data_IF_998040956239
#
_entry.id   IF_998040956239
#
_cell.length_a   1.000
_cell.length_b   1.000
_cell.length_c   1.000
_cell.angle_alpha   90.00
_cell.angle_beta   90.00
_cell.angle_gamma   90.00
#
_symmetry.space_group_name_H-M   'P 1'
#
loop_
_entity.id
_entity.type
_entity.pdbx_description
1 polymer ?
#
# COMPACT_ATOMS: atom_id res chain seq x y z
N UNK A 1 2.58 -18.37 6.89
CA UNK A 1 1.59 -18.22 5.46
C UNK A 1 0.34 -19.00 5.71
N UNK A 2 -0.79 -19.06 5.55
CA UNK A 2 -1.98 -19.82 5.78
C UNK A 2 -2.04 -21.00 5.05
N UNK A 3 -2.93 -22.35 5.48
CA UNK A 3 -2.82 -23.39 4.49
C UNK A 3 -3.84 -23.08 3.62
N UNK A 4 -4.04 -23.39 2.22
CA UNK A 4 -5.41 -23.59 1.09
C UNK A 4 -6.71 -24.25 2.21
N UNK A 5 -7.01 -25.20 2.71
CA UNK A 5 -8.32 -25.07 3.40
C UNK A 5 -8.17 -24.37 4.75
N UNK A 6 -7.90 -23.43 5.02
CA UNK A 6 -8.38 -23.10 6.22
C UNK A 6 -8.50 -21.48 5.91
N UNK A 7 -8.44 -21.15 4.53
CA UNK A 7 -9.44 -19.85 3.94
C UNK A 7 -10.53 -19.78 4.40
N UNK A 8 -11.32 -20.71 4.27
CA UNK A 8 -13.49 -20.11 4.25
C UNK A 8 -12.84 -20.25 5.70
N UNK A 9 -12.43 -20.85 6.71
CA UNK A 9 -12.42 -20.23 8.37
C UNK A 9 -11.55 -19.35 8.72
N UNK A 10 -10.86 -18.80 7.93
CA UNK A 10 -9.80 -17.65 8.05
C UNK A 10 -11.10 -16.43 8.02
N UNK A 11 -11.78 -16.60 6.55
CA UNK A 11 -12.90 -15.43 5.68
C UNK A 11 -14.25 -15.38 6.88
N UNK A 12 -14.89 -16.24 7.43
CA UNK A 12 -16.01 -16.46 8.66
C UNK A 12 -15.13 -15.46 9.57
N UNK A 13 -13.91 -15.77 10.25
CA UNK A 13 -13.27 -15.33 11.45
C UNK A 13 -13.01 -13.61 10.98
N UNK A 14 -12.77 -13.47 10.00
CA UNK A 14 -12.41 -11.79 9.72
C UNK A 14 -13.81 -11.58 9.40
N UNK A 15 -14.79 -12.07 9.10
CA UNK A 15 -16.32 -11.39 9.07
C UNK A 15 -16.56 -11.00 10.72
N UNK A 16 -16.41 -11.92 11.40
CA UNK A 16 -16.79 -11.87 12.57
C UNK A 16 -15.91 -10.80 13.38
N UNK A 17 -14.90 -10.50 13.13
CA UNK A 17 -14.07 -9.63 13.85
C UNK A 17 -14.22 -8.36 13.38
N UNK A 18 -14.46 -7.78 11.73
CA UNK A 18 -15.39 -6.87 11.09
C UNK A 18 -16.52 -6.35 12.05
N UNK A 19 -17.22 -7.29 12.15
CA UNK A 19 -18.88 -7.31 12.56
C UNK A 19 -18.56 -6.73 14.34
N UNK A 20 -17.84 -7.28 15.10
CA UNK A 20 -17.42 -6.83 16.20
C UNK A 20 -16.84 -5.27 16.72
N UNK A 21 -16.20 -5.36 16.20
CA UNK A 21 -15.31 -4.44 15.60
C UNK A 21 -16.55 -2.99 15.15
N UNK A 22 -17.29 -2.89 14.52
CA UNK A 22 -18.19 -2.23 13.29
C UNK A 22 -19.28 -2.30 14.79
N UNK A 23 -19.58 -3.50 15.25
CA UNK A 23 -20.59 -2.60 16.62
C UNK A 23 -20.37 -1.86 17.66
N UNK A 24 -18.39 -1.98 18.28
CA UNK A 24 -18.19 -1.18 19.02
C UNK A 24 -18.06 0.42 18.72
N UNK A 25 -17.48 0.60 17.34
CA UNK A 25 -17.42 1.46 17.20
C UNK A 25 -18.69 2.59 16.81
N UNK A 26 -19.77 2.03 16.32
CA UNK A 26 -20.86 2.35 15.61
C UNK A 26 -22.08 2.43 16.99
N UNK A 27 -21.51 2.07 18.24
CA UNK A 27 -22.38 2.24 19.17
C UNK A 27 -22.77 3.62 19.92
N UNK A 28 -24.04 3.77 20.04
CA UNK A 28 -24.69 4.75 20.86
C UNK A 28 -23.66 5.79 21.60
N UNK A 29 -23.36 4.72 22.55
CA UNK A 29 -22.47 5.25 23.55
C UNK A 29 -21.29 6.01 23.35
N UNK A 30 -20.72 5.47 22.11
CA UNK A 30 -18.98 6.52 21.04
C UNK A 30 -19.67 7.47 21.00
N UNK A 31 -20.81 7.63 20.25
CA UNK A 31 -21.74 8.97 19.29
C UNK A 31 -21.67 10.55 20.94
N UNK A 32 -22.52 9.38 21.93
CA UNK A 32 -22.56 10.26 22.82
C UNK A 32 -21.32 11.04 24.02
N UNK A 33 -19.93 10.05 23.74
CA UNK A 33 -18.60 10.69 24.56
C UNK A 33 -18.07 11.26 23.48
N UNK A 34 -18.09 11.04 21.94
CA UNK A 34 -17.49 12.10 21.13
C UNK A 34 -18.38 13.35 20.82
N UNK A 35 -19.98 13.39 21.14
CA UNK A 35 -20.07 14.86 21.61
C UNK A 35 -20.11 15.48 22.64
N UNK A 36 -20.08 15.05 24.23
CA UNK A 36 -19.44 15.23 25.30
C UNK A 36 -17.88 16.20 25.12
N UNK A 37 -17.22 15.06 24.16
CA UNK A 37 -15.84 15.74 24.32
C UNK A 37 -15.86 16.91 23.19
N UNK A 38 -16.76 17.24 22.39
CA UNK A 38 -16.78 18.32 21.64
C UNK A 38 -16.72 19.56 22.68
N UNK A 39 -17.77 19.74 24.28
CA UNK A 39 -17.68 20.64 25.01
C UNK A 39 -16.70 20.99 25.61
N UNK A 40 -15.46 20.34 25.65
CA UNK A 40 -14.34 20.24 26.42
C UNK A 40 -13.13 21.10 25.84
N UNK A 41 -12.91 21.50 26.45
CA UNK A 41 -10.95 22.34 25.92
C UNK A 41 -9.42 21.72 25.79
N UNK A 42 -10.00 20.81 24.85
CA UNK A 42 -8.90 20.15 24.33
C UNK A 42 -7.75 20.82 23.61
N UNK A 43 -6.30 20.26 23.72
CA UNK A 43 -5.24 21.20 22.66
C UNK A 43 -6.01 20.28 21.40
N UNK A 44 -4.41 21.26 20.41
CA UNK A 44 -4.71 20.58 19.11
C UNK A 44 -4.69 19.18 18.62
N UNK A 45 -3.88 18.48 19.91
CA UNK A 45 -3.17 16.78 19.16
C UNK A 45 -4.55 16.48 19.32
N UNK A 46 -5.29 16.74 20.81
CA UNK A 46 -6.52 15.97 21.20
C UNK A 46 -7.63 16.16 20.34
N UNK A 47 -7.95 17.83 19.81
CA UNK A 47 -8.90 17.79 18.85
C UNK A 47 -8.80 17.31 17.65
N UNK A 48 -7.53 17.16 16.83
CA UNK A 48 -7.11 16.40 15.93
C UNK A 48 -7.67 14.72 16.26
N UNK A 49 -7.18 14.23 17.06
CA UNK A 49 -7.92 12.86 17.49
C UNK A 49 -9.25 12.32 17.40
N UNK A 50 -10.06 13.94 18.12
CA UNK A 50 -11.28 13.84 18.45
C UNK A 50 -11.91 13.70 17.16
N UNK A 51 -11.06 14.66 16.38
CA UNK A 51 -11.99 15.07 14.79
C UNK A 51 -11.59 13.32 13.66
N UNK A 52 -10.93 12.56 14.17
CA UNK A 52 -10.75 11.44 13.30
C UNK A 52 -11.65 10.17 14.24
N UNK A 53 -11.68 10.18 15.28
CA UNK A 53 -12.73 9.03 15.89
C UNK A 53 -13.78 9.44 15.74
N UNK A 54 -14.34 11.25 15.30
CA UNK A 54 -15.63 11.20 15.05
C UNK A 54 -16.04 10.86 13.48
N UNK A 55 -14.98 11.38 12.12
CA UNK A 55 -15.09 10.45 10.92
C UNK A 55 -15.15 8.59 11.36
N UNK A 56 -14.48 8.47 12.24
CA UNK A 56 -14.79 6.82 12.18
C UNK A 56 -15.92 6.31 12.57
N UNK A 57 -16.60 6.80 13.56
CA UNK A 57 -18.11 6.77 13.81
C UNK A 57 -19.21 7.17 12.84
N UNK A 58 -18.55 7.95 12.33
CA UNK A 58 -19.82 8.66 11.01
C UNK A 58 -19.65 7.67 10.17
N UNK A 59 -18.58 7.56 9.72
CA UNK A 59 -18.47 5.91 8.52
C UNK A 59 -19.29 4.70 8.91
N UNK A 60 -18.50 3.93 9.98
CA UNK A 60 -19.02 2.94 10.73
C UNK A 60 -20.99 3.14 11.18
N UNK A 61 -20.98 4.51 11.91
CA UNK A 61 -22.35 4.13 12.27
C UNK A 61 -23.52 4.14 10.96
N UNK A 62 -23.37 4.75 9.60
CA UNK A 62 -23.69 4.62 8.66
C UNK A 62 -24.35 3.56 7.80
N UNK A 63 -23.17 2.40 8.42
CA UNK A 63 -23.30 1.16 7.80
C UNK A 63 -24.18 0.42 8.22
N UNK A 64 -25.41 -0.44 7.96
CA UNK A 64 -25.44 -2.05 8.66
C UNK A 64 -24.44 -2.61 8.68
N UNK A 65 -24.80 -3.47 10.02
CA UNK A 65 -23.82 -4.07 10.54
C UNK A 65 -23.31 -5.38 9.77
N UNK A 66 -24.90 -6.49 8.84
CA UNK A 66 -25.25 -6.95 7.92
C UNK A 66 -24.10 -6.89 6.46
N UNK A 67 -24.66 -5.37 6.30
CA UNK A 67 -23.54 -5.35 5.03
C UNK A 67 -22.24 -5.04 5.00
N UNK A 68 -21.86 -4.97 6.05
CA UNK A 68 -20.20 -4.63 6.45
C UNK A 68 -19.84 -6.50 6.51
N UNK A 69 -20.54 -7.13 7.35
CA UNK A 69 -19.94 -8.55 6.89
C UNK A 69 -20.31 -9.35 6.17
N UNK A 70 -20.97 -8.96 4.86
CA UNK A 70 -21.33 -9.75 3.72
C UNK A 70 -19.94 -9.02 2.87
N UNK A 71 -19.64 -7.42 2.95
CA UNK A 71 -18.28 -7.30 2.36
C UNK A 71 -16.92 -8.05 2.63
N UNK A 72 -16.93 -7.63 4.21
CA UNK A 72 -16.06 -8.60 4.05
C UNK A 72 -15.80 -9.99 3.96
N UNK A 73 -17.02 -10.91 4.03
CA UNK A 73 -16.82 -12.08 3.24
C UNK A 73 -16.63 -12.05 2.28
N UNK A 74 -17.53 -11.38 1.30
CA UNK A 74 -17.39 -11.31 -0.34
C UNK A 74 -15.72 -10.75 -0.69
N UNK A 75 -15.60 -10.50 0.19
CA UNK A 75 -14.16 -9.95 -0.28
C UNK A 75 -12.64 -10.98 0.12
N UNK A 76 -12.49 -11.22 1.26
CA UNK A 76 -11.92 -12.29 1.49
C UNK A 76 -12.20 -13.81 1.05
N UNK A 77 -13.28 -14.19 0.39
CA UNK A 77 -13.44 -15.13 -0.96
C UNK A 77 -12.85 -14.93 -1.82
N UNK A 78 -13.30 -13.80 -3.01
CA UNK A 78 -13.03 -13.10 -3.91
C UNK A 78 -11.35 -13.17 -4.11
N UNK A 79 -10.42 -12.97 -2.70
CA UNK A 79 -9.16 -12.28 -2.70
C UNK A 79 -8.47 -14.31 -2.86
N UNK A 80 -9.58 -14.97 -2.32
CA UNK A 80 -8.50 -16.14 -2.52
C UNK A 80 -9.05 -16.88 -4.02
N UNK A 81 -10.35 -16.96 -4.45
CA UNK A 81 -10.44 -17.42 -5.75
C UNK A 81 -9.35 -16.68 -6.99
N UNK A 82 -9.03 -15.19 -6.67
CA UNK A 82 -8.02 -14.56 -7.72
C UNK A 82 -6.79 -15.32 -7.54
N UNK A 83 -6.16 -15.45 -6.58
CA UNK A 83 -4.58 -15.98 -6.08
C UNK A 83 -4.69 -16.99 -6.87
N UNK A 84 -5.81 -17.60 -7.16
CA UNK A 84 -5.33 -19.31 -7.92
C UNK A 84 -5.80 -18.88 -9.59
N UNK A 85 -6.34 -18.04 -9.50
CA UNK A 85 -7.03 -17.91 -11.00
C UNK A 85 -6.10 -16.75 -11.74
N UNK A 86 -5.03 -16.21 -10.78
CA UNK A 86 -4.59 -15.21 -11.25
C UNK A 86 -3.01 -16.13 -11.64
N UNK A 87 -3.07 -16.93 -11.42
CA UNK A 87 -1.78 -17.89 -11.97
C UNK A 87 -2.26 -18.53 -13.28
N UNK A 88 -3.19 -18.81 -13.80
CA UNK A 88 -3.93 -19.31 -14.73
C UNK A 88 -3.98 -18.54 -15.97
N UNK A 89 -3.98 -17.13 -15.57
CA UNK A 89 -5.24 -15.91 -16.50
C UNK A 89 -6.09 -15.62 -16.74
N UNK A 90 -6.58 -17.20 -15.89
CA UNK A 90 -8.16 -17.11 -15.79
C UNK A 90 -9.09 -16.11 -14.93
N UNK A 91 -9.56 -14.99 -15.65
CA UNK A 91 -10.61 -13.81 -15.20
C UNK A 91 -11.83 -14.41 -15.14
N UNK A 92 -12.09 -15.28 -16.35
CA UNK A 92 -13.65 -15.90 -16.04
C UNK A 92 -13.94 -16.26 -14.70
N UNK A 93 -13.09 -17.42 -13.87
CA UNK A 93 -13.11 -18.04 -12.87
C UNK A 93 -13.87 -16.73 -11.54
N UNK A 94 -12.67 -15.53 -11.71
CA UNK A 94 -13.45 -14.52 -10.65
C UNK A 94 -14.56 -13.27 -11.20
N UNK A 95 -14.52 -13.47 -12.23
CA UNK A 95 -15.58 -12.83 -12.21
C UNK A 95 -17.35 -12.61 -11.27
N UNK A 96 -17.34 -13.92 -11.17
CA UNK A 96 -18.76 -13.82 -10.59
C UNK A 96 -18.78 -13.09 -9.10
N UNK A 97 -17.37 -13.89 -8.38
CA UNK A 97 -16.77 -12.88 -6.93
C UNK A 97 -17.07 -11.46 -7.42
N UNK A 98 -16.28 -10.98 -8.25
CA UNK A 98 -15.99 -9.85 -8.32
C UNK A 98 -17.17 -8.83 -8.81
N UNK A 99 -18.35 -9.17 -9.38
CA UNK A 99 -19.59 -8.82 -9.66
C UNK A 99 -20.31 -8.56 -7.98
N UNK A 100 -20.18 -9.95 -7.52
CA UNK A 100 -21.12 -9.99 -6.20
C UNK A 100 -20.79 -8.77 -5.25
N UNK A 101 -18.63 -8.37 -4.90
CA UNK A 101 -18.22 -7.68 -4.29
C UNK A 101 -18.34 -5.91 -4.91
N UNK A 102 -18.88 -5.95 -5.87
CA UNK A 102 -19.16 -4.65 -6.95
C UNK A 102 -20.36 -4.64 -6.84
N UNK A 103 -21.49 -4.99 -6.32
CA UNK A 103 -22.43 -4.87 -6.10
C UNK A 103 -22.88 -4.18 -4.74
N UNK A 104 -22.24 -4.99 -3.33
CA UNK A 104 -21.87 -4.68 -2.03
C UNK A 104 -21.55 -3.70 -1.94
N UNK A 105 -20.25 -3.45 -2.80
CA UNK A 105 -19.87 -1.71 -2.49
C UNK A 105 -20.57 -0.62 -3.51
N UNK A 106 -21.19 -1.02 -4.12
CA UNK A 106 -22.06 0.19 -4.75
C UNK A 106 -23.41 0.56 -3.77
N UNK A 107 -23.92 -0.81 -2.55
CA UNK A 107 -25.40 -0.73 -1.90
C UNK A 107 -24.36 0.27 -0.85
N UNK A 108 -22.90 -0.18 -0.51
CA UNK A 108 -22.04 0.71 0.85
C UNK A 108 -21.82 2.46 0.04
N UNK A 109 -21.70 2.44 -1.27
CA UNK A 109 -21.02 4.00 -1.88
C UNK A 109 -22.59 4.52 -1.54
N UNK A 110 -23.32 4.26 -1.78
CA UNK A 110 -24.54 5.05 -1.89
C UNK A 110 -25.21 5.35 -0.48
N UNK A 111 -25.23 4.77 0.73
CA UNK A 111 -25.21 4.98 2.14
C UNK A 111 -24.47 6.13 2.41
N UNK A 112 -23.10 6.07 2.31
CA UNK A 112 -21.94 6.62 2.64
C UNK A 112 -22.16 8.40 2.09
N UNK A 113 -22.44 8.20 0.59
CA UNK A 113 -22.58 9.39 -0.17
C UNK A 113 -23.73 10.17 0.20
N UNK A 114 -24.75 9.75 1.10
CA UNK A 114 -25.99 10.35 1.67
C UNK A 114 -25.31 10.91 2.92
N UNK A 115 -25.00 10.29 3.43
CA UNK A 115 -24.69 10.44 4.79
C UNK A 115 -22.94 11.71 4.33
N UNK A 116 -22.43 11.78 3.90
CA UNK A 116 -21.21 12.48 3.80
C UNK A 116 -21.66 13.64 2.76
N UNK A 117 -22.53 13.62 2.19
CA UNK A 117 -23.73 14.56 1.17
C UNK A 117 -22.15 15.06 -0.16
N UNK A 118 -22.13 13.71 -0.71
CA UNK A 118 -20.90 13.94 -2.02
C UNK A 118 -20.94 12.73 -2.99
N UNK A 119 -20.67 12.82 -3.94
CA UNK A 119 -20.65 11.47 -5.19
C UNK A 119 -20.45 10.16 -4.21
N UNK A 120 -21.22 9.60 -5.12
CA UNK A 120 -20.72 7.81 -4.54
C UNK A 120 -19.56 7.30 -4.72
N UNK A 121 -18.62 8.09 -5.38
CA UNK A 121 -17.05 7.50 -6.15
C UNK A 121 -16.41 8.65 -4.79
N UNK A 122 -16.67 9.74 -4.54
CA UNK A 122 -15.95 10.91 -3.77
C UNK A 122 -16.34 10.28 -1.97
N UNK A 123 -17.13 9.37 -1.96
CA UNK A 123 -17.83 8.29 -0.92
C UNK A 123 -16.32 7.56 -0.36
N UNK A 124 -16.37 6.59 -1.64
CA UNK A 124 -15.38 5.07 -1.61
C UNK A 124 -14.15 5.96 -1.54
N UNK A 125 -14.05 7.42 -2.30
CA UNK A 125 -12.18 7.67 -1.78
C UNK A 125 -12.28 8.07 -0.85
N UNK A 126 -13.26 8.63 0.06
CA UNK A 126 -12.92 9.42 1.74
C UNK A 126 -12.39 8.04 2.47
N UNK A 127 -12.92 6.52 2.25
CA UNK A 127 -12.69 5.57 2.93
C UNK A 127 -10.74 5.64 3.15
N UNK A 128 -10.29 5.70 2.15
CA UNK A 128 -8.53 5.63 1.89
C UNK A 128 -7.98 7.22 2.16
N UNK A 129 -8.89 8.13 1.44
CA UNK A 129 -8.27 9.62 1.46
C UNK A 129 -8.85 10.41 2.20
N UNK A 130 -9.40 10.58 3.42
CA UNK A 130 -10.14 11.43 4.35
C UNK A 130 -10.00 12.95 3.63
N UNK A 131 -11.34 13.46 3.31
CA UNK A 131 -11.39 14.93 2.38
C UNK A 131 -10.83 15.17 1.22
N UNK A 132 -10.79 14.37 0.65
CA UNK A 132 -10.33 13.45 -1.42
C UNK A 132 -11.45 14.50 -1.53
N UNK A 133 -11.37 14.91 -2.24
CA UNK A 133 -12.40 15.79 -3.10
C UNK A 133 -12.02 15.29 -5.11
N UNK A 134 -13.18 14.79 -5.70
CA UNK A 134 -12.94 14.01 -6.86
C UNK A 134 -13.13 15.03 -8.21
N UNK A 135 -12.98 16.61 -8.10
CA UNK A 135 -12.92 16.89 -8.99
C UNK A 135 -11.18 17.62 -8.77
N UNK A 136 -10.71 18.45 -7.67
CA UNK A 136 -9.60 18.43 -7.23
C UNK A 136 -8.68 17.56 -8.04
N UNK A 137 -8.57 15.93 -7.45
CA UNK A 137 -8.12 14.72 -8.25
C UNK A 137 -8.23 15.25 -9.98
N UNK A 138 -9.78 15.17 -10.31
CA UNK A 138 -9.42 14.84 -11.94
C UNK A 138 -8.67 16.14 -12.79
N UNK A 139 -9.07 17.44 -11.95
CA UNK A 139 -7.98 18.79 -12.58
C UNK A 139 -6.92 18.34 -12.32
N UNK A 140 -5.93 17.45 -11.44
CA UNK A 140 -4.77 17.66 -11.30
C UNK A 140 -4.61 16.68 -12.13
N UNK A 141 -5.18 15.33 -12.78
CA UNK A 141 -5.11 14.08 -13.58
C UNK A 141 -4.92 14.77 -15.17
N UNK A 142 -6.13 15.71 -15.48
CA UNK A 142 -5.95 16.57 -16.61
C UNK A 142 -4.45 17.29 -16.76
N UNK A 143 -4.41 17.89 -15.92
CA UNK A 143 -3.24 18.87 -15.88
C UNK A 143 -1.32 17.85 -15.97
N UNK A 144 -2.03 16.38 -15.63
CA UNK A 144 -0.41 15.85 -15.40
C UNK A 144 -0.29 15.16 -16.76
N UNK A 145 -1.55 14.31 -17.56
CA UNK A 145 -2.09 14.16 -18.76
C UNK A 145 -1.14 14.64 -20.08
N UNK A 146 -1.99 16.20 -19.64
CA UNK A 146 -1.01 17.23 -20.70
C UNK A 146 -0.01 17.10 -20.81
N UNK A 147 0.59 17.33 -20.09
CA UNK A 147 2.46 17.70 -19.87
C UNK A 147 3.01 16.31 -19.91
N UNK A 148 2.56 15.28 -19.44
CA UNK A 148 3.40 14.02 -19.30
C UNK A 148 3.17 13.46 -20.78
N UNK A 149 2.08 13.40 -21.41
CA UNK A 149 2.00 12.65 -22.86
C UNK A 149 2.88 13.04 -23.50
N UNK A 150 3.24 14.19 -24.02
CA UNK A 150 3.82 14.71 -24.89
C UNK A 150 5.56 14.47 -24.44
N UNK A 151 5.44 14.41 -23.40
CA UNK A 151 7.30 14.38 -22.88
C UNK A 151 7.43 12.74 -22.97
N UNK A 152 6.24 11.68 -22.77
CA UNK A 152 6.74 10.30 -23.14
C UNK A 152 7.33 9.83 -23.86
N UNK A 153 6.81 10.80 -24.95
CA UNK A 153 7.17 10.46 -26.25
C UNK A 153 8.39 10.39 -26.93
N UNK A 154 8.80 11.98 -26.23
CA UNK A 154 10.11 12.42 -26.67
C UNK A 154 11.13 11.47 -25.55
N UNK A 155 10.80 11.45 -24.77
CA UNK A 155 11.56 10.10 -23.59
C UNK A 155 11.90 9.30 -24.31
N UNK A 156 10.81 8.19 -24.96
CA UNK A 156 10.98 6.78 -25.91
C UNK A 156 11.85 7.03 -27.19
N UNK A 157 11.84 7.90 -27.51
CA UNK A 157 12.25 8.34 -28.72
C UNK A 157 13.87 8.53 -28.66
N UNK A 158 14.15 9.50 -27.35
CA UNK A 158 15.68 9.52 -27.01
C UNK A 158 16.09 8.17 -26.49
N UNK A 159 15.33 7.39 -25.54
CA UNK A 159 16.08 6.33 -25.53
C UNK A 159 16.16 4.98 -26.52
N UNK A 160 15.56 4.79 -27.36
CA UNK A 160 15.92 4.02 -28.26
C UNK A 160 17.33 4.26 -28.58
N UNK A 161 18.37 5.15 -29.02
CA UNK A 161 19.40 5.38 -29.37
C UNK A 161 20.34 4.99 -27.97
N UNK A 162 20.04 4.49 -26.88
CA UNK A 162 20.95 4.39 -25.61
C UNK A 162 21.13 3.22 -26.14
N UNK A 163 22.55 2.72 -25.41
CA UNK A 163 23.53 1.58 -25.95
C UNK A 163 22.92 0.62 -24.13
N UNK A 164 22.38 -0.57 -23.69
CA UNK A 164 21.87 -0.68 -22.57
C UNK A 164 22.70 -2.25 -22.65
N UNK A 165 23.47 -2.82 -21.85
CA UNK A 165 23.75 -4.28 -21.24
C UNK A 165 22.75 -4.47 -20.66
N UNK A 166 22.38 -5.75 -21.64
CA UNK A 166 21.36 -6.18 -20.76
C UNK A 166 22.33 -7.53 -19.63
N UNK A 167 21.55 -7.73 -18.47
CA UNK A 167 21.76 -8.95 -17.34
C UNK A 167 21.95 -10.05 -17.91
N UNK A 168 23.53 -10.05 -17.84
CA UNK A 168 23.49 -11.68 -18.66
C UNK A 168 23.61 -12.53 -17.01
N UNK A 169 23.99 -12.72 -16.25
CA UNK A 169 23.83 -13.46 -15.12
C UNK A 169 22.79 -13.04 -13.85
N UNK A 170 22.07 -13.94 -13.65
CA UNK A 170 20.62 -13.71 -13.08
C UNK A 170 21.24 -14.00 -11.68
N UNK A 171 20.31 -13.04 -11.04
CA UNK A 171 20.81 -13.10 -9.41
C UNK A 171 19.42 -13.52 -9.07
N UNK A 172 20.16 -15.01 -8.41
CA UNK A 172 19.50 -15.60 -7.28
C UNK A 172 18.56 -14.75 -6.24
N UNK A 173 17.15 -15.97 -6.13
CA UNK A 173 16.51 -15.22 -4.79
C UNK A 173 16.91 -14.95 -3.85
N UNK A 174 18.01 -15.86 -3.34
CA UNK A 174 18.98 -15.86 -1.88
C UNK A 174 19.45 -14.59 -1.93
N UNK A 175 20.56 -14.04 -3.41
CA UNK A 175 21.06 -13.07 -3.40
C UNK A 175 20.19 -12.19 -3.47
N UNK A 176 18.82 -11.88 -4.50
CA UNK A 176 17.98 -10.66 -4.03
C UNK A 176 17.69 -10.67 -2.38
N UNK A 177 17.37 -11.51 -2.05
CA UNK A 177 17.13 -11.67 -0.45
C UNK A 177 17.92 -10.91 0.21
N UNK A 178 19.61 -11.23 0.23
CA UNK A 178 20.74 -10.71 1.21
C UNK A 178 20.98 -9.14 0.54
N UNK A 179 20.78 -8.79 -0.36
CA UNK A 179 21.13 -7.51 -1.22
C UNK A 179 19.67 -6.53 -0.31
N UNK A 180 18.23 -6.80 -0.33
CA UNK A 180 17.38 -6.28 -0.15
C UNK A 180 17.39 -6.07 1.34
N UNK A 181 17.77 -7.09 1.67
CA UNK A 181 18.13 -6.89 3.64
C UNK A 181 19.07 -5.95 3.83
N UNK A 182 20.26 -5.80 3.25
CA UNK A 182 21.00 -4.79 3.49
C UNK A 182 20.77 -3.02 3.13
N UNK A 183 19.93 -3.57 1.72
CA UNK A 183 19.32 -2.11 1.45
C UNK A 183 18.58 -1.31 2.75
N UNK A 184 17.44 -2.35 3.52
CA UNK A 184 16.65 -2.31 4.33
C UNK A 184 17.90 -1.54 5.61
N UNK A 185 18.71 -2.26 5.49
CA UNK A 185 19.02 -2.34 7.05
C UNK A 185 19.69 -0.59 6.63
N UNK A 186 20.41 0.20 6.02
CA UNK A 186 21.19 1.27 5.23
C UNK A 186 20.14 2.36 5.67
N UNK A 187 18.82 1.90 5.11
CA UNK A 187 18.06 3.66 5.76
C UNK A 187 17.32 3.25 6.82
N UNK A 188 17.53 2.27 7.65
CA UNK A 188 17.49 1.93 9.43
C UNK A 188 16.05 1.11 9.72
N UNK A 189 15.73 0.48 8.41
CA UNK A 189 14.92 -0.77 9.34
C UNK A 189 15.14 -1.68 10.07
N UNK A 190 14.33 -1.28 11.63
CA UNK A 190 14.40 -2.04 12.38
C UNK A 190 14.15 -3.49 12.35
N UNK A 191 14.80 -4.82 11.93
CA UNK A 191 14.25 -5.75 12.40
C UNK A 191 13.64 -6.78 12.94
N UNK A 192 14.04 -6.01 14.59
CA UNK A 192 13.27 -6.40 15.71
C UNK A 192 11.59 -5.93 16.17
N UNK A 193 11.25 -4.81 14.97
CA UNK A 193 10.41 -4.52 14.86
C UNK A 193 9.84 -4.90 13.30
N UNK A 194 10.05 -5.48 12.64
CA UNK A 194 9.62 -5.85 11.50
C UNK A 194 10.09 -6.66 10.76
N UNK A 195 9.95 -7.66 9.82
CA UNK A 195 10.56 -8.70 8.80
C UNK A 195 9.86 -8.26 7.47
N UNK A 196 10.96 -9.11 6.55
CA UNK A 196 10.78 -9.49 4.71
C UNK A 196 10.24 -10.95 4.62
N UNK A 197 9.11 -10.92 3.85
CA UNK A 197 9.04 -12.23 3.23
C UNK A 197 8.24 -12.31 1.91
N UNK A 198 7.89 -13.58 1.75
CA UNK A 198 7.33 -13.46 -0.04
C UNK A 198 6.04 -13.28 0.00
N UNK A 199 5.53 -12.77 -0.53
CA UNK A 199 4.03 -12.68 -1.65
C UNK A 199 3.89 -12.74 -3.36
N UNK A 200 2.48 -13.32 -3.45
CA UNK A 200 2.34 -12.76 -4.94
C UNK A 200 1.73 -11.81 -5.17
N UNK A 201 2.04 -10.31 -4.56
CA UNK A 201 2.17 -9.18 -4.68
C UNK A 201 2.61 -8.45 -3.28
N UNK A 202 3.90 -7.70 -4.10
CA UNK A 202 4.47 -6.75 -2.46
C UNK A 202 3.26 -6.10 -1.78
N UNK A 203 3.53 -6.02 -0.24
CA UNK A 203 2.89 -5.42 0.55
C UNK A 203 3.64 -4.92 1.56
N UNK A 204 3.22 -3.34 2.32
CA UNK A 204 3.37 -3.40 3.75
C UNK A 204 2.09 -3.25 4.59
N UNK A 205 2.31 -4.24 5.73
CA UNK A 205 1.51 -3.50 6.93
C UNK A 205 2.07 -4.63 7.94
N UNK A 206 0.83 -4.97 9.15
CA UNK A 206 1.18 -5.36 10.00
C UNK A 206 0.19 -4.35 11.42
N UNK A 207 1.08 -4.21 12.43
CA UNK A 207 0.30 -3.66 13.72
C UNK A 207 1.55 -2.93 14.61
N UNK A 208 1.61 -2.14 15.33
CA UNK A 208 2.27 -1.31 16.08
C UNK A 208 3.42 -2.23 16.57
N UNK A 209 4.78 -1.94 16.16
CA UNK A 209 6.19 -2.94 16.79
C UNK A 209 6.36 -4.14 15.46
N UNK A 210 5.28 -4.40 14.48
CA UNK A 210 5.31 -6.04 13.88
C UNK A 210 4.87 -5.32 12.65
N UNK A 211 5.85 -4.25 12.24
CA UNK A 211 5.60 -4.38 10.85
C UNK A 211 5.96 -5.44 9.54
N UNK A 212 5.21 -6.08 8.76
CA UNK A 212 5.86 -7.22 7.83
C UNK A 212 5.51 -6.65 6.38
N UNK A 213 6.84 -7.02 5.81
CA UNK A 213 7.02 -6.02 4.37
C UNK A 213 6.85 -7.43 3.29
N UNK A 214 6.50 -7.74 2.26
CA UNK A 214 6.65 -8.85 1.75
C UNK A 214 7.01 -8.42 -0.02
N UNK A 215 7.67 -9.13 -0.96
CA UNK A 215 8.46 -9.14 -1.79
C UNK A 215 8.12 -10.03 -3.28
N UNK A 216 8.38 -9.93 -4.40
CA UNK A 216 8.53 -11.40 -5.35
C UNK A 216 9.75 -11.08 -6.02
N UNK A 217 10.31 -12.37 -5.76
CA UNK A 217 11.60 -12.02 -6.37
C UNK A 217 11.51 -12.55 -7.98
N UNK A 218 12.52 -11.65 -8.74
CA UNK A 218 12.32 -12.16 -9.92
C UNK A 218 13.59 -12.41 -10.30
N UNK A 219 13.98 -13.20 -11.02
CA UNK A 219 15.75 -13.78 -11.07
C UNK A 219 15.91 -13.28 -12.65
N UNK A 220 15.12 -13.00 -13.41
CA UNK A 220 15.69 -12.71 -15.01
C UNK A 220 15.63 -10.39 -14.82
N UNK A 221 14.90 -10.42 -13.87
CA UNK A 221 14.54 -9.07 -13.79
C UNK A 221 14.79 -8.69 -11.89
N UNK A 222 16.39 -8.62 -11.48
CA UNK A 222 16.26 -8.22 -9.93
C UNK A 222 16.13 -7.17 -9.44
N UNK A 223 15.94 -5.64 -10.43
CA UNK A 223 15.59 -4.35 -10.41
C UNK A 223 14.09 -4.39 -9.78
N UNK A 224 13.66 -4.79 -10.26
CA UNK A 224 11.91 -5.05 -10.39
C UNK A 224 11.76 -5.34 -8.73
N UNK A 225 12.43 -6.10 -8.11
CA UNK A 225 12.04 -7.13 -6.57
C UNK A 225 13.44 -6.61 -5.55
N UNK A 226 14.06 -5.36 -5.91
CA UNK A 226 14.97 -4.64 -5.32
C UNK A 226 14.06 -3.04 -4.87
N UNK A 227 13.46 -2.74 -5.80
CA UNK A 227 12.59 -1.19 -5.99
C UNK A 227 11.93 -2.27 -5.30
N UNK A 228 11.12 -2.77 -5.50
CA UNK A 228 9.96 -3.62 -5.05
C UNK A 228 9.96 -3.52 -3.02
N UNK A 229 11.18 -4.07 -2.73
CA UNK A 229 11.63 -4.14 -1.54
C UNK A 229 11.72 -2.37 -0.98
N UNK A 230 12.08 -1.78 -1.78
CA UNK A 230 12.70 -0.20 -1.02
C UNK A 230 11.33 0.33 -1.03
N UNK A 231 10.59 0.67 -1.95
CA UNK A 231 9.26 1.02 -2.10
C UNK A 231 8.32 0.62 -0.48
N UNK A 232 8.23 -1.07 -0.47
CA UNK A 232 7.73 -1.45 0.77
C UNK A 232 8.08 -1.07 2.01
N UNK A 233 9.65 -0.94 2.03
CA UNK A 233 10.60 -0.56 3.12
C UNK A 233 9.99 1.20 3.19
N UNK A 234 9.81 2.15 2.34
CA UNK A 234 9.25 3.57 3.00
C UNK A 234 7.94 3.32 3.56
N UNK A 235 7.12 2.67 3.16
CA UNK A 235 5.76 2.66 4.06
C UNK A 235 6.30 1.77 5.06
N UNK A 236 7.02 1.17 5.46
CA UNK A 236 7.48 0.44 7.00
C UNK A 236 8.00 1.62 7.68
N UNK A 237 9.23 2.27 7.26
CA UNK A 237 9.81 3.31 7.86
C UNK A 237 8.55 4.60 8.23
N UNK A 238 7.05 4.72 7.18
CA UNK A 238 6.57 5.70 7.89
C UNK A 238 5.75 5.73 9.49
N UNK A 239 5.24 3.46 8.75
CA UNK A 239 4.21 3.09 10.08
C UNK A 239 5.15 2.84 11.27
N UNK A 240 6.77 2.53 11.39
CA UNK A 240 7.36 3.08 12.53
C UNK A 240 7.70 3.68 13.05
N UNK A 241 7.47 5.14 13.02
CA UNK A 241 7.93 5.94 13.42
C UNK A 241 6.71 7.00 13.19
N UNK A 242 5.56 6.51 13.07
CA UNK A 242 4.15 6.89 13.86
C UNK A 242 4.27 7.34 15.61
N UNK A 243 3.64 8.38 15.93
CA UNK A 243 3.93 8.64 17.34
C UNK A 243 3.50 7.53 18.47
N UNK A 244 4.26 7.16 18.98
CA UNK A 244 4.34 5.65 19.79
C UNK A 244 3.48 6.13 21.08
N UNK A 245 3.17 7.27 21.70
CA UNK A 245 2.19 7.98 22.56
C UNK A 245 0.62 7.47 22.15
N UNK A 246 0.43 7.87 20.49
CA UNK A 246 -1.10 7.96 20.46
C UNK A 246 -0.88 6.41 19.67
N UNK A 247 -0.56 5.35 19.80
CA UNK A 247 -0.38 4.02 18.76
C UNK A 247 -2.18 3.62 18.85
N UNK A 248 -2.64 3.27 19.80
CA UNK A 248 -4.00 2.98 20.29
C UNK A 248 -5.20 4.04 19.66
N UNK A 249 -4.75 4.95 19.01
CA UNK A 249 -5.56 6.20 19.19
C UNK A 249 -5.28 6.46 17.79
N UNK A 250 -6.47 7.02 16.78
CA UNK A 250 -6.42 7.46 15.52
C UNK A 250 -5.60 8.32 14.86
N UNK A 251 -5.47 9.09 15.82
CA UNK A 251 -4.15 10.26 15.69
C UNK A 251 -2.73 9.56 15.10
N UNK A 252 -2.46 8.46 15.77
CA UNK A 252 -1.57 7.62 16.06
C UNK A 252 -1.39 6.79 14.65
N UNK A 253 -2.41 6.67 13.84
CA UNK A 253 -2.38 5.73 12.97
C UNK A 253 -1.86 6.47 11.41
N UNK A 254 -1.76 5.72 10.43
CA UNK A 254 -1.30 6.57 9.20
C UNK A 254 -2.63 6.97 8.48
N UNK A 255 -2.58 8.23 8.15
CA UNK A 255 -3.75 8.99 7.55
C UNK A 255 -3.07 9.48 6.36
N UNK A 256 -4.85 8.50 5.24
CA UNK A 256 -4.97 8.87 3.68
C UNK A 256 -3.37 8.19 3.15
N UNK A 257 -3.89 7.74 2.03
CA UNK A 257 -3.28 6.96 0.84
C UNK A 257 -2.43 7.56 0.43
N UNK A 258 -2.80 8.67 -0.60
CA UNK A 258 -1.65 9.91 -0.82
C UNK A 258 -0.41 9.77 0.26
N UNK A 259 -0.27 10.42 1.91
CA UNK A 259 0.51 10.62 2.48
C UNK A 259 1.51 9.17 2.28
N UNK A 260 0.85 7.96 2.58
CA UNK A 260 1.55 6.85 2.71
C UNK A 260 2.08 6.65 1.11
N UNK A 261 1.43 6.28 0.42
CA UNK A 261 2.10 6.39 -0.33
C UNK A 261 3.71 7.42 -1.27
N UNK A 262 3.03 8.49 -0.62
CA UNK A 262 4.51 9.28 -0.36
C UNK A 262 5.70 9.29 0.12
N UNK A 263 5.55 8.55 0.96
CA UNK A 263 6.43 7.66 1.86
C UNK A 263 7.61 6.54 1.09
N UNK A 264 6.65 6.08 0.64
CA UNK A 264 7.38 4.84 0.00
C UNK A 264 7.96 5.58 -1.79
N UNK A 265 6.90 6.35 -2.08
CA UNK A 265 7.52 6.92 -3.22
C UNK A 265 8.89 8.08 -3.27
N UNK A 266 9.33 8.56 -1.92
CA UNK A 266 10.61 9.52 -1.52
C UNK A 266 11.09 8.21 -1.74
N UNK A 267 11.31 6.72 -0.85
CA UNK A 267 12.35 5.87 -1.36
C UNK A 267 12.68 5.36 -2.26
N UNK A 268 11.70 4.98 -3.16
CA UNK A 268 11.71 4.80 -4.84
C UNK A 268 12.11 5.32 -5.75
N UNK A 269 11.51 6.50 -5.72
CA UNK A 269 12.10 7.46 -7.15
C UNK A 269 12.78 8.48 -6.23
N UNK A 270 12.98 8.84 -5.40
CA UNK A 270 14.02 10.32 -5.19
C UNK A 270 14.81 9.24 -4.90
N UNK A 271 15.31 8.21 -3.86
CA UNK A 271 16.75 7.68 -3.72
C UNK A 271 16.80 6.59 -4.22
N UNK A 272 15.80 5.73 -4.99
CA UNK A 272 16.69 4.75 -5.40
C UNK A 272 16.55 4.62 -6.83
N UNK A 273 16.03 5.56 -7.60
CA UNK A 273 16.53 5.85 -8.84
C UNK A 273 16.79 7.04 -9.03
N UNK A 274 17.88 7.79 -8.15
CA UNK A 274 18.88 8.80 -8.24
C UNK A 274 20.06 7.98 -9.03
N UNK A 275 20.98 8.72 -9.58
CA UNK A 275 22.46 8.45 -9.81
C UNK A 275 23.29 8.06 -8.54
N UNK A 276 23.32 8.69 -7.96
CA UNK A 276 23.86 8.76 -6.93
C UNK A 276 23.63 7.47 -5.67
N UNK A 277 21.95 6.60 -5.79
CA UNK A 277 22.58 5.67 -5.53
C UNK A 277 22.76 4.56 -6.26
N UNK A 278 22.05 4.61 -7.31
CA UNK A 278 22.73 3.17 -8.34
C UNK A 278 24.36 3.13 -8.45
N UNK A 279 25.30 4.52 -7.90
CA UNK A 279 26.51 4.22 -7.91
C UNK A 279 26.83 3.61 -6.37
N UNK A 280 26.08 3.90 -5.30
CA UNK A 280 26.23 3.28 -4.40
C UNK A 280 26.29 1.54 -4.46
N UNK A 281 24.78 1.19 -4.96
CA UNK A 281 24.71 0.31 -5.07
C UNK A 281 25.32 -0.89 -6.02
N UNK A 282 25.93 -0.43 -7.27
CA UNK A 282 26.60 -0.75 -8.00
C UNK A 282 27.67 -1.15 -7.46
N UNK A 283 28.49 -0.16 -6.59
CA UNK A 283 30.01 -0.44 -5.44
C UNK A 283 29.67 -1.92 -4.42
N UNK A 284 28.49 -1.89 -4.01
CA UNK A 284 27.66 -2.83 -3.11
C UNK A 284 28.11 -4.29 -3.81
N UNK A 285 27.14 -3.76 -5.05
CA UNK A 285 27.07 -5.52 -5.42
C UNK A 285 28.29 -6.16 -5.83
N UNK A 286 29.04 -4.73 -6.69
CA UNK A 286 30.92 -5.59 -6.65
C UNK A 286 31.17 -5.87 -5.34
N UNK A 287 31.40 -5.49 -4.50
CA UNK A 287 32.62 -5.58 -3.51
C UNK A 287 32.08 -6.29 -2.50
N UNK A 288 30.38 -6.85 -2.17
CA UNK A 288 29.50 -7.63 -1.08
C UNK A 288 29.36 -8.89 -1.60
N UNK A 289 28.95 -8.28 -2.91
CA UNK A 289 28.00 -9.83 -3.71
C UNK A 289 28.77 -10.35 -4.98
N UNK A 290 29.87 -9.61 -5.64
CA UNK A 290 31.06 -9.87 -6.68
C UNK A 290 30.59 -10.24 -7.59
N UNK A 291 29.42 -8.95 -7.93
CA UNK A 291 28.84 -8.87 -9.52
C UNK A 291 29.49 -8.02 -9.93
N UNK A 292 30.77 -8.61 -10.96
CA UNK A 292 32.15 -7.74 -11.36
C UNK A 292 31.65 -7.53 -13.37
N UNK A 293 30.52 -7.90 -13.35
CA UNK A 293 30.06 -7.75 -15.29
C UNK A 293 29.66 -5.96 -14.85
N UNK A 294 29.91 -6.00 -16.34
CA UNK A 294 30.18 -4.65 -16.98
C UNK A 294 28.41 -3.84 -16.78
N UNK A 295 27.34 -4.71 -16.75
CA UNK A 295 25.91 -4.75 -16.84
C UNK A 295 25.65 -4.28 -15.48
N UNK A 296 26.47 -4.37 -14.08
CA UNK A 296 26.35 -4.26 -13.10
C UNK A 296 27.26 -2.30 -12.97
N UNK A 297 27.70 -1.72 -13.83
CA UNK A 297 27.80 -0.61 -13.75
C UNK A 297 27.07 0.34 -13.33
N UNK A 298 27.31 1.46 -12.44
CA UNK A 298 26.57 2.02 -12.80
C UNK A 298 25.50 2.61 -13.28
N UNK A 299 26.13 3.03 -14.94
CA UNK A 299 25.40 3.93 -15.71
C UNK A 299 24.67 3.22 -16.69
N UNK A 300 24.90 1.54 -16.49
CA UNK A 300 24.13 0.80 -17.09
C UNK A 300 23.27 0.39 -16.35
N UNK A 301 22.87 0.48 -15.05
CA UNK A 301 21.79 -0.05 -13.96
C UNK A 301 20.86 1.73 -14.04
N UNK A 302 21.51 2.63 -14.13
CA UNK A 302 21.02 3.43 -14.16
C UNK A 302 20.04 3.81 -15.66
N UNK A 303 20.27 3.18 -16.88
CA UNK A 303 19.88 2.85 -18.24
C UNK A 303 18.28 1.83 -17.68
N UNK A 304 18.89 0.96 -17.41
CA UNK A 304 17.95 -0.19 -17.54
C UNK A 304 16.84 -0.03 -16.25
N UNK A 305 16.67 0.46 -15.35
CA UNK A 305 15.98 1.29 -14.71
C UNK A 305 15.03 2.41 -15.22
N UNK A 306 15.52 2.96 -16.45
CA UNK A 306 14.76 4.51 -17.03
C UNK A 306 14.13 3.79 -18.52
N UNK A 307 14.41 2.61 -18.33
CA UNK A 307 13.57 1.92 -19.73
C UNK A 307 12.14 1.55 -19.70
#
# INVERSE_FOLDING_TARGET
MMPKNSRENRAEQLAYLSKVRHQLISSNKVGELILKAKDESLDDKNKANLREMEREYIMSSSLPSDLVEKISSASAKCEGIWEEARKKSDFKTVLPFLEELVILTKQESLILSEKLKCSSYEALINKFEPQANERKIKTIFENLETFLSPLIDQIIDKQKNEEIISISNLMTQEQQKEVGLFLMQKIGFDFNRGRLDTSQHPFCGGAYQDIRITTRYNEIDPFSSLEGIMHETGHAMYELNLPSEWKYQPAGQSRGMAMHESQSLLIEMQITRSKAFKKFLSGILKNNFKFTENCWDTENIYKLEQE
#
